data_IF_776097263818
#
_entry.id   IF_776097263818
#
_cell.length_a   1.000
_cell.length_b   1.000
_cell.length_c   1.000
_cell.angle_alpha   90.00
_cell.angle_beta   90.00
_cell.angle_gamma   90.00
#
_symmetry.space_group_name_H-M   'P 1'
#
loop_
_entity.id
_entity.type
_entity.pdbx_description
1 polymer ?
#
# COMPACT_ATOMS: atom_id res chain seq x y z
N UNK A 1 -15.37 -4.41 -57.28
CA UNK A 1 -14.46 -3.35 -56.87
C UNK A 1 -15.17 -2.36 -55.83
N UNK A 2 -15.47 -3.78 -54.83
CA UNK A 2 -15.80 -2.77 -53.85
C UNK A 2 -14.67 -2.47 -52.73
N UNK A 3 -13.97 -1.52 -51.69
CA UNK A 3 -13.17 -1.49 -50.92
C UNK A 3 -13.39 -1.82 -49.74
N UNK A 4 -12.76 -2.41 -48.82
CA UNK A 4 -13.28 -2.86 -47.17
C UNK A 4 -12.61 -1.74 -46.57
N UNK A 5 -13.71 -0.96 -45.33
CA UNK A 5 -13.68 -0.28 -44.72
C UNK A 5 -12.32 -0.55 -43.73
N UNK A 6 -11.37 0.16 -43.54
CA UNK A 6 -10.26 0.41 -42.90
C UNK A 6 -10.15 0.59 -41.50
N UNK A 7 -9.51 -0.63 -40.85
CA UNK A 7 -10.01 -0.78 -39.63
C UNK A 7 -9.13 0.15 -38.97
N UNK A 8 -9.41 1.57 -38.30
CA UNK A 8 -8.66 2.65 -37.66
C UNK A 8 -8.41 1.79 -36.18
N UNK A 9 -6.52 1.36 -36.32
CA UNK A 9 -5.90 1.31 -34.86
C UNK A 9 -6.24 1.80 -33.85
N UNK A 10 -6.92 1.15 -33.34
CA UNK A 10 -7.40 1.87 -31.60
C UNK A 10 -5.95 2.22 -31.06
N UNK A 11 -5.44 3.14 -30.77
CA UNK A 11 -4.10 3.57 -29.77
C UNK A 11 -4.47 2.76 -28.66
N UNK A 12 -3.86 1.99 -28.06
CA UNK A 12 -3.65 1.57 -26.57
C UNK A 12 -3.92 2.53 -25.62
N UNK A 13 -5.13 2.35 -24.85
CA UNK A 13 -5.45 3.54 -24.07
C UNK A 13 -4.14 3.72 -23.05
N UNK A 14 -3.66 4.73 -22.38
CA UNK A 14 -2.11 4.73 -21.73
C UNK A 14 -2.71 4.50 -20.43
N UNK A 15 -2.09 3.29 -20.34
CA UNK A 15 -2.25 2.62 -18.67
C UNK A 15 -2.08 3.33 -17.72
N UNK A 16 -3.13 3.30 -17.02
CA UNK A 16 -3.66 4.10 -15.61
C UNK A 16 -2.57 4.09 -14.25
N UNK A 17 -2.34 4.79 -13.92
CA UNK A 17 -0.81 4.09 -12.78
C UNK A 17 -1.60 3.62 -11.42
N UNK A 18 -2.67 4.41 -11.62
CA UNK A 18 -4.06 4.76 -9.71
C UNK A 18 -4.67 4.37 -10.71
N UNK A 19 -5.57 3.19 -9.94
CA UNK A 19 -6.98 2.96 -10.58
C UNK A 19 -7.81 3.67 -9.07
N UNK A 20 -9.66 4.05 -9.97
CA UNK A 20 -10.39 4.89 -9.59
C UNK A 20 -10.22 4.67 -7.75
N UNK A 21 -10.70 5.81 -6.94
CA UNK A 21 -10.14 5.52 -5.70
C UNK A 21 -11.67 6.49 -5.15
N UNK A 22 -12.46 5.74 -4.20
CA UNK A 22 -13.70 6.43 -3.37
C UNK A 22 -13.59 7.50 -2.97
N UNK A 23 -12.32 7.92 -2.19
CA UNK A 23 -11.95 8.38 -1.12
C UNK A 23 -10.62 8.76 -1.44
N UNK A 24 -9.80 10.21 -0.90
CA UNK A 24 -8.45 10.56 -0.65
C UNK A 24 -8.18 9.86 0.22
N UNK A 25 -7.00 9.02 0.67
CA UNK A 25 -6.65 8.54 1.61
C UNK A 25 -4.84 9.45 2.33
N UNK A 26 -5.49 10.44 3.35
CA UNK A 26 -4.43 11.11 3.96
C UNK A 26 -4.45 11.09 5.31
N UNK A 27 -3.20 11.52 6.05
CA UNK A 27 -3.14 11.88 7.23
C UNK A 27 -2.81 13.16 7.75
N UNK A 28 -3.93 14.17 8.26
CA UNK A 28 -3.53 15.02 8.52
C UNK A 28 -3.62 15.33 10.05
N UNK A 29 -2.02 16.47 9.77
CA UNK A 29 -1.60 16.11 11.30
C UNK A 29 -1.73 17.80 12.36
N UNK A 30 -2.26 17.65 13.19
CA UNK A 30 -2.96 18.77 14.05
C UNK A 30 -2.03 19.56 15.15
N UNK A 31 -0.79 18.89 14.76
CA UNK A 31 -0.05 19.26 16.35
C UNK A 31 -0.54 21.12 16.07
N UNK A 32 -0.75 21.98 17.35
CA UNK A 32 -0.94 23.28 17.28
C UNK A 32 -2.05 23.73 16.78
N UNK A 33 -3.18 22.97 15.86
CA UNK A 33 -4.09 23.46 15.28
C UNK A 33 -5.50 23.79 16.25
N UNK A 34 -6.24 25.17 15.65
CA UNK A 34 -7.21 25.18 16.62
C UNK A 34 -8.35 23.90 15.74
N UNK A 35 -9.34 23.37 16.61
CA UNK A 35 -9.98 22.50 16.33
C UNK A 35 -11.70 23.08 16.71
N UNK A 36 -12.65 23.06 16.05
CA UNK A 36 -13.71 22.91 16.75
C UNK A 36 -14.68 21.71 16.92
N UNK A 37 -15.18 21.68 18.15
CA UNK A 37 -16.18 20.82 18.51
C UNK A 37 -17.25 21.49 18.79
N UNK A 38 -18.53 21.24 18.17
CA UNK A 38 -19.57 21.62 18.71
C UNK A 38 -20.49 20.42 19.29
N UNK A 39 -21.24 20.60 20.27
CA UNK A 39 -22.16 19.37 20.58
C UNK A 39 -21.51 18.38 22.11
N UNK A 40 -22.39 18.05 23.06
CA UNK A 40 -21.74 17.43 24.13
C UNK A 40 -22.01 16.11 24.37
N UNK A 41 -22.45 15.09 23.32
CA UNK A 41 -22.38 14.04 23.31
C UNK A 41 -21.53 13.34 23.58
N UNK A 42 -21.54 11.85 23.66
CA UNK A 42 -21.03 10.79 24.06
C UNK A 42 -19.65 10.71 22.38
N UNK A 43 -20.49 10.80 21.24
CA UNK A 43 -19.88 10.69 20.21
C UNK A 43 -18.88 11.71 19.58
N UNK A 44 -19.20 13.30 20.43
CA UNK A 44 -18.89 14.61 20.36
C UNK A 44 -17.48 14.36 21.07
N UNK A 45 -17.61 13.72 22.11
CA UNK A 45 -16.04 13.25 23.61
C UNK A 45 -15.25 12.63 22.65
N UNK A 46 -15.92 11.70 21.98
CA UNK A 46 -14.83 10.65 21.34
C UNK A 46 -13.80 11.42 20.45
N UNK A 47 -14.51 12.35 19.25
CA UNK A 47 -14.14 12.97 18.54
C UNK A 47 -13.03 14.01 19.04
N UNK A 48 -13.34 14.40 20.19
CA UNK A 48 -12.66 15.90 20.46
C UNK A 48 -11.12 14.91 21.46
N UNK A 49 -11.73 14.04 21.80
CA UNK A 49 -10.72 13.46 22.96
C UNK A 49 -9.44 12.45 21.41
N UNK A 50 -9.56 12.02 20.36
CA UNK A 50 -9.09 11.89 19.06
C UNK A 50 -8.02 13.12 18.81
N UNK A 51 -8.94 13.99 18.44
CA UNK A 51 -8.60 15.32 17.82
C UNK A 51 -7.20 15.82 18.67
N UNK A 52 -7.61 15.96 20.06
CA UNK A 52 -6.53 16.30 21.53
C UNK A 52 -5.47 15.17 21.30
N UNK A 53 -5.63 13.72 21.11
CA UNK A 53 -4.66 13.11 21.28
C UNK A 53 -3.33 13.34 19.78
N UNK A 54 -4.35 14.00 18.83
CA UNK A 54 -3.21 14.61 17.50
C UNK A 54 -2.36 15.62 17.65
N UNK A 55 -2.77 16.29 19.22
CA UNK A 55 -1.44 17.47 19.46
C UNK A 55 -2.67 18.65 19.20
N UNK A 56 -4.01 18.53 18.97
CA UNK A 56 -4.61 19.52 18.59
C UNK A 56 -5.06 20.91 19.65
N UNK A 57 -5.29 21.90 19.72
CA UNK A 57 -5.70 22.69 20.63
C UNK A 57 -7.28 22.40 20.19
N UNK A 58 -8.26 21.84 20.74
CA UNK A 58 -9.90 21.53 20.88
C UNK A 58 -10.57 22.80 21.79
N UNK A 59 -11.18 23.19 20.81
CA UNK A 59 -12.27 24.45 21.32
C UNK A 59 -13.86 23.43 21.34
N UNK A 60 -14.29 22.98 22.43
CA UNK A 60 -15.61 22.70 22.68
C UNK A 60 -16.27 23.72 23.00
N UNK A 61 -17.44 24.43 21.75
CA UNK A 61 -18.92 25.09 22.24
C UNK A 61 -20.34 23.56 22.35
N UNK A 62 -20.19 24.06 23.67
CA UNK A 62 -21.69 22.86 24.44
C UNK A 62 -21.76 23.86 25.78
N UNK A 63 -22.87 24.20 25.95
CA UNK A 63 -23.47 24.26 27.28
C UNK A 63 -22.90 23.55 28.44
N UNK A 64 -21.94 23.75 29.60
CA UNK A 64 -21.86 22.90 30.25
C UNK A 64 -23.31 21.58 31.21
N UNK A 65 -23.89 21.94 30.81
CA UNK A 65 -25.73 21.46 31.10
C UNK A 65 -25.85 20.28 30.42
N UNK A 66 -25.17 20.13 28.96
CA UNK A 66 -25.16 19.19 27.91
C UNK A 66 -24.23 18.72 27.48
N UNK A 67 -22.95 18.61 28.39
CA UNK A 67 -22.01 17.46 28.43
C UNK A 67 -22.32 16.66 28.73
N UNK A 68 -22.27 15.36 28.28
CA UNK A 68 -22.31 13.96 28.84
C UNK A 68 -21.16 13.40 30.04
N UNK A 69 -21.44 12.34 30.95
CA UNK A 69 -20.59 12.07 31.97
C UNK A 69 -19.04 11.78 30.96
N UNK A 70 -18.85 11.39 30.06
CA UNK A 70 -18.25 10.79 29.12
C UNK A 70 -17.46 12.10 28.88
N UNK A 71 -17.63 13.15 28.28
CA UNK A 71 -17.32 14.41 27.99
C UNK A 71 -16.27 15.09 29.24
N UNK A 72 -17.43 15.43 30.43
CA UNK A 72 -16.68 15.84 31.64
C UNK A 72 -15.53 15.11 31.94
N UNK A 73 -15.56 14.04 31.72
CA UNK A 73 -14.45 12.88 32.14
C UNK A 73 -13.07 13.13 31.19
N UNK A 74 -13.40 13.69 30.39
CA UNK A 74 -12.66 13.85 28.50
C UNK A 74 -11.30 15.36 29.03
N UNK A 75 -12.41 16.19 29.08
CA UNK A 75 -12.10 17.77 29.70
C UNK A 75 -11.47 17.64 31.13
N UNK A 76 -11.73 16.86 31.98
CA UNK A 76 -11.02 16.53 33.21
C UNK A 76 -9.69 15.75 32.74
N UNK A 77 -9.61 14.65 32.05
CA UNK A 77 -8.11 14.22 31.95
C UNK A 77 -7.46 14.67 31.42
N UNK A 78 -7.24 15.84 30.32
CA UNK A 78 -6.95 16.33 29.24
C UNK A 78 -6.37 15.83 28.34
N UNK A 79 -5.26 16.36 27.70
CA UNK A 79 -5.17 15.84 26.68
C UNK A 79 -3.49 15.20 26.60
N UNK A 80 -4.06 13.36 26.01
CA UNK A 80 -2.68 12.58 26.14
C UNK A 80 -1.51 13.19 25.38
N UNK A 81 -1.54 13.79 24.08
CA UNK A 81 -0.73 14.74 23.32
C UNK A 81 0.01 15.92 24.57
N UNK A 82 1.32 15.78 24.41
CA UNK A 82 1.90 17.00 25.15
C UNK A 82 1.62 18.52 24.62
N UNK A 83 1.32 18.29 23.24
CA UNK A 83 0.75 20.12 22.56
C UNK A 83 -0.47 20.09 22.08
N UNK A 84 -1.23 18.69 22.69
CA UNK A 84 -3.00 19.00 23.16
C UNK A 84 -3.69 19.59 24.04
N UNK A 85 -4.63 20.10 23.95
CA UNK A 85 -5.68 20.93 25.08
C UNK A 85 -7.09 21.01 25.02
N UNK A 86 -7.99 21.07 25.81
CA UNK A 86 -9.16 21.51 25.32
C UNK A 86 -9.34 22.82 25.99
N UNK A 87 -10.26 23.28 24.92
CA UNK A 87 -10.80 25.20 25.52
C UNK A 87 -12.19 24.55 25.45
N UNK A 88 -12.68 24.73 26.98
CA UNK A 88 -14.27 24.37 26.86
C UNK A 88 -15.31 26.17 26.99
N UNK A 89 -16.01 26.24 25.99
CA UNK A 89 -16.50 27.64 25.91
C UNK A 89 -18.45 26.92 26.34
N UNK A 90 -18.71 27.37 27.41
CA UNK A 90 -19.96 27.00 28.23
C UNK A 90 -21.16 27.87 27.84
N UNK A 91 -21.24 27.43 26.32
CA UNK A 91 -22.08 28.37 24.92
C UNK A 91 -22.39 27.68 24.24
N UNK A 92 -23.56 27.35 23.32
CA UNK A 92 -23.57 27.28 21.61
C UNK A 92 -22.37 27.83 20.71
N UNK A 93 -21.84 27.36 19.57
CA UNK A 93 -21.09 27.68 18.55
C UNK A 93 -21.76 29.21 18.04
N UNK A 94 -20.86 29.52 17.23
CA UNK A 94 -21.51 31.03 16.37
C UNK A 94 -20.34 31.10 15.25
N UNK A 95 -20.65 32.17 14.51
CA UNK A 95 -20.10 32.46 13.41
C UNK A 95 -18.42 32.11 13.56
N UNK A 96 -18.02 33.10 14.23
CA UNK A 96 -16.45 33.63 14.35
C UNK A 96 -15.77 32.39 15.26
N UNK A 97 -16.71 31.48 15.71
CA UNK A 97 -16.00 30.24 16.20
C UNK A 97 -14.77 29.29 15.21
N UNK A 98 -15.49 29.46 13.86
CA UNK A 98 -14.85 28.80 13.24
C UNK A 98 -13.17 29.83 12.76
N UNK A 99 -13.28 30.69 13.19
CA UNK A 99 -11.92 31.74 13.05
C UNK A 99 -10.39 30.40 12.90
N UNK A 100 -9.73 30.97 12.24
CA UNK A 100 -9.06 30.00 12.59
C UNK A 100 -8.57 28.08 12.84
N UNK A 101 -9.73 27.54 12.50
CA UNK A 101 -9.90 26.36 12.66
C UNK A 101 -8.88 25.19 11.85
N UNK A 102 -8.66 24.56 11.95
CA UNK A 102 -8.28 23.65 10.99
C UNK A 102 -9.44 22.73 10.26
N UNK A 103 -10.30 22.36 11.11
CA UNK A 103 -11.37 21.08 11.01
C UNK A 103 -12.60 21.74 11.90
N UNK A 104 -13.46 21.53 11.42
CA UNK A 104 -14.87 21.35 12.38
C UNK A 104 -15.58 20.15 12.52
N UNK A 105 -16.27 19.96 13.82
CA UNK A 105 -16.82 18.83 13.61
C UNK A 105 -18.20 19.19 15.01
N UNK A 106 -19.19 18.82 14.11
CA UNK A 106 -20.73 19.00 15.10
C UNK A 106 -21.14 17.19 15.41
N UNK A 107 -22.14 17.93 16.15
CA UNK A 107 -22.62 16.66 16.97
C UNK A 107 -24.19 17.72 17.03
N UNK A 108 -25.07 17.39 15.87
CA UNK A 108 -26.72 18.24 15.73
C UNK A 108 -27.71 17.65 16.01
N UNK A 109 -28.56 17.46 17.41
CA UNK A 109 -29.58 17.40 17.43
C UNK A 109 -30.83 17.23 16.10
N UNK A 110 -31.10 18.35 15.28
CA UNK A 110 -32.15 18.69 14.39
C UNK A 110 -31.36 18.85 12.97
N UNK A 111 -32.08 18.64 11.73
CA UNK A 111 -31.20 18.54 10.31
C UNK A 111 -31.16 20.39 9.96
N UNK A 112 -31.80 21.13 10.65
CA UNK A 112 -31.42 22.47 10.22
C UNK A 112 -30.21 22.99 10.87
N UNK A 113 -30.15 22.48 12.10
CA UNK A 113 -28.50 23.16 12.85
C UNK A 113 -27.09 22.38 12.07
N UNK A 114 -27.83 20.84 11.72
CA UNK A 114 -26.72 20.56 10.86
C UNK A 114 -26.66 21.51 10.10
N UNK A 115 -27.60 21.73 9.01
CA UNK A 115 -27.38 22.48 7.50
C UNK A 115 -26.47 23.70 8.11
N UNK A 116 -27.09 24.43 9.47
CA UNK A 116 -26.47 25.72 9.61
C UNK A 116 -25.14 25.68 9.89
N UNK A 117 -24.46 24.39 10.71
CA UNK A 117 -23.28 24.38 11.21
C UNK A 117 -22.31 23.84 9.61
N UNK A 118 -23.25 23.43 9.12
CA UNK A 118 -22.37 22.97 7.60
C UNK A 118 -22.05 24.27 6.56
N UNK A 119 -23.03 25.12 6.91
CA UNK A 119 -22.97 26.14 5.88
C UNK A 119 -22.08 27.18 6.35
N UNK A 120 -22.02 27.58 7.95
CA UNK A 120 -20.99 28.03 8.50
C UNK A 120 -19.41 27.69 8.18
N UNK A 121 -18.88 26.73 8.27
CA UNK A 121 -17.53 25.89 8.24
C UNK A 121 -17.31 25.93 7.25
N UNK A 122 -18.27 25.92 5.55
CA UNK A 122 -18.19 26.35 4.65
C UNK A 122 -17.29 27.40 3.95
N UNK A 123 -18.56 28.48 4.75
CA UNK A 123 -17.93 29.88 4.45
C UNK A 123 -16.71 30.10 4.88
N UNK A 124 -16.43 29.94 6.11
CA UNK A 124 -15.35 30.06 6.79
C UNK A 124 -14.21 29.04 5.89
N UNK A 125 -14.32 28.68 5.40
CA UNK A 125 -13.36 27.33 4.40
C UNK A 125 -12.73 26.28 5.36
N UNK A 126 -13.32 26.19 6.38
CA UNK A 126 -12.82 25.19 7.54
C UNK A 126 -13.84 23.78 6.97
N UNK A 127 -12.72 22.35 6.57
CA UNK A 127 -12.88 21.09 6.41
C UNK A 127 -14.50 20.98 7.62
N UNK A 128 -15.33 20.67 7.39
CA UNK A 128 -16.74 20.07 8.23
C UNK A 128 -17.34 18.57 8.54
N UNK A 129 -17.20 18.30 9.82
CA UNK A 129 -17.75 16.80 9.82
C UNK A 129 -18.82 16.48 10.42
N UNK A 130 -19.96 16.19 10.63
CA UNK A 130 -21.58 16.34 11.01
C UNK A 130 -21.52 15.14 11.59
N UNK A 131 -21.83 14.72 12.68
CA UNK A 131 -21.43 12.90 13.14
C UNK A 131 -23.00 12.57 12.90
N UNK A 132 -22.95 11.56 11.93
CA UNK A 132 -24.44 10.16 11.58
C UNK A 132 -24.86 11.13 10.54
N UNK A 133 -24.43 12.22 10.37
CA UNK A 133 -25.31 13.12 9.36
C UNK A 133 -24.00 13.06 8.00
N UNK A 134 -24.09 11.94 7.00
CA UNK A 134 -23.63 12.19 5.69
C UNK A 134 -23.01 13.11 4.79
N UNK A 135 -24.68 13.50 4.84
CA UNK A 135 -25.26 14.74 3.70
C UNK A 135 -24.07 15.78 4.08
N UNK A 136 -24.00 16.28 5.14
CA UNK A 136 -22.88 17.41 6.14
C UNK A 136 -21.94 16.84 6.44
N UNK A 137 -21.08 15.84 5.53
CA UNK A 137 -19.78 15.81 5.39
C UNK A 137 -18.54 15.94 4.73
N UNK A 138 -17.29 16.73 4.45
CA UNK A 138 -16.79 16.89 3.65
C UNK A 138 -15.91 15.76 3.62
N UNK A 139 -15.36 15.25 4.64
CA UNK A 139 -14.79 14.13 5.18
C UNK A 139 -14.96 12.73 5.90
N UNK A 140 -14.49 12.05 6.07
CA UNK A 140 -14.75 11.15 7.00
C UNK A 140 -14.46 10.24 8.03
N UNK A 141 -14.38 9.65 9.53
CA UNK A 141 -13.41 9.07 9.65
C UNK A 141 -13.44 7.89 9.87
N UNK A 142 -12.13 7.07 9.48
CA UNK A 142 -12.23 6.11 9.09
C UNK A 142 -12.07 5.06 10.70
N UNK A 143 -11.85 3.82 10.75
CA UNK A 143 -11.85 2.77 11.87
C UNK A 143 -10.03 2.77 12.09
N UNK A 144 -9.75 3.09 12.56
CA UNK A 144 -8.36 3.57 13.34
C UNK A 144 -7.36 2.54 13.86
N UNK A 145 -6.48 1.80 13.75
CA UNK A 145 -5.45 0.79 14.50
C UNK A 145 -4.18 1.73 14.80
N UNK A 146 -4.05 2.03 16.00
CA UNK A 146 -3.20 3.35 16.53
C UNK A 146 -2.21 2.28 17.26
N UNK A 147 -0.61 2.54 16.75
CA UNK A 147 0.65 2.37 17.18
C UNK A 147 1.71 3.11 16.88
N UNK A 148 1.18 4.51 17.30
CA UNK A 148 1.85 5.77 17.16
C UNK A 148 3.10 5.56 17.85
N UNK A 149 4.17 6.15 16.56
CA UNK A 149 3.32 6.80 15.24
C UNK A 149 3.73 6.25 14.18
N UNK A 150 3.04 4.42 14.06
CA UNK A 150 2.64 4.06 12.82
C UNK A 150 1.44 4.44 13.32
N UNK A 151 0.44 4.40 12.22
CA UNK A 151 -1.11 4.77 11.95
C UNK A 151 -1.88 3.88 10.79
N UNK A 152 -2.78 3.03 11.22
CA UNK A 152 -3.47 2.65 9.87
C UNK A 152 -4.66 2.85 9.91
N UNK A 153 -5.19 3.56 8.64
CA UNK A 153 -6.72 4.27 8.50
C UNK A 153 -7.64 3.28 8.09
N UNK A 154 -8.33 2.59 8.01
CA UNK A 154 -9.94 2.06 6.97
C UNK A 154 -10.78 2.75 6.76
N UNK A 155 -11.02 2.77 5.49
CA UNK A 155 -12.41 3.30 5.03
C UNK A 155 -13.21 2.17 4.53
N UNK A 156 -14.48 2.38 4.46
CA UNK A 156 -15.63 1.39 3.68
C UNK A 156 -16.93 2.73 2.62
N UNK A 157 -16.34 3.50 2.66
CA UNK A 157 -17.09 4.35 2.00
C UNK A 157 -18.42 5.13 2.31
N UNK A 158 -18.39 4.11 4.09
CA UNK A 158 -20.08 4.07 4.53
C UNK A 158 -20.63 3.11 4.16
N UNK A 159 -20.07 2.04 3.40
CA UNK A 159 -20.82 1.03 2.90
C UNK A 159 -21.14 -0.15 3.94
N UNK A 160 -19.92 -0.53 5.29
CA UNK A 160 -20.09 -1.24 5.83
C UNK A 160 -19.36 -0.86 6.77
N UNK A 161 -19.95 -0.57 8.49
CA UNK A 161 -19.24 -0.75 9.62
C UNK A 161 -17.94 -2.03 10.03
N UNK A 162 -19.52 -3.07 10.20
CA UNK A 162 -18.76 -4.38 10.02
C UNK A 162 -17.49 -4.57 9.69
N UNK A 163 -17.73 -4.54 8.33
CA UNK A 163 -16.48 -4.94 7.43
C UNK A 163 -14.99 -4.02 7.94
N UNK A 164 -15.23 -2.68 8.24
CA UNK A 164 -14.42 -1.88 8.49
C UNK A 164 -13.51 -2.49 10.01
N UNK A 165 -14.74 -2.85 10.58
CA UNK A 165 -14.03 -3.56 12.25
C UNK A 165 -13.59 -4.79 11.92
N UNK A 166 -13.59 -6.04 11.00
CA UNK A 166 -13.34 -6.99 10.47
C UNK A 166 -12.07 -7.03 10.14
N UNK A 167 -11.59 -5.85 9.06
CA UNK A 167 -10.23 -5.42 9.07
C UNK A 167 -9.51 -5.35 9.87
N UNK A 168 -10.55 -3.94 11.00
CA UNK A 168 -9.06 -3.54 12.39
C UNK A 168 -8.77 -4.59 12.99
N UNK A 169 -9.31 -5.52 13.17
CA UNK A 169 -9.51 -6.82 14.24
C UNK A 169 -8.13 -7.46 13.28
N UNK A 170 -8.14 -7.59 12.27
CA UNK A 170 -6.90 -8.81 11.47
C UNK A 170 -5.93 -7.95 11.60
N UNK A 171 -5.76 -6.82 11.57
CA UNK A 171 -4.81 -5.82 11.59
C UNK A 171 -4.16 -5.86 12.30
N UNK A 172 -4.93 -5.47 13.81
CA UNK A 172 -4.62 -5.65 14.97
C UNK A 172 -3.60 -6.72 15.36
N UNK A 173 -3.98 -7.89 15.31
CA UNK A 173 -3.26 -8.98 15.19
C UNK A 173 -2.03 -9.14 14.52
N UNK A 174 -2.02 -8.40 13.41
CA UNK A 174 -0.61 -8.57 12.36
C UNK A 174 0.30 -7.30 13.24
N UNK A 175 -0.03 -6.61 13.95
CA UNK A 175 0.57 -5.42 14.14
C UNK A 175 1.34 -5.16 15.56
N UNK A 176 2.50 -5.88 16.09
CA UNK A 176 2.73 -6.05 17.30
C UNK A 176 2.76 -4.50 17.82
N UNK A 177 2.44 -4.40 19.17
CA UNK A 177 2.34 -3.24 20.13
C UNK A 177 3.73 -2.80 20.76
N UNK A 178 4.11 -3.81 19.67
CA UNK A 178 6.52 -2.99 20.03
C UNK A 178 6.59 -2.15 18.94
N UNK A 179 6.33 -2.25 17.46
CA UNK A 179 6.06 -1.52 16.85
C UNK A 179 6.21 -0.10 17.11
N UNK A 180 5.64 0.64 18.33
CA UNK A 180 5.29 2.11 18.73
C UNK A 180 7.13 2.22 18.70
N UNK A 181 8.02 1.60 19.75
CA UNK A 181 9.15 2.04 19.86
C UNK A 181 10.39 1.23 18.52
N UNK A 182 9.74 1.11 17.84
CA UNK A 182 10.83 0.73 16.93
C UNK A 182 10.26 2.11 15.55
N UNK A 183 9.07 2.41 15.78
CA UNK A 183 9.13 3.58 14.42
C UNK A 183 9.92 4.58 15.57
N UNK A 184 9.51 4.87 16.92
CA UNK A 184 10.57 6.17 17.80
C UNK A 184 11.88 5.81 17.59
N UNK A 185 12.32 4.66 17.16
CA UNK A 185 14.23 4.19 17.08
C UNK A 185 14.23 4.69 15.78
N UNK A 186 13.24 4.21 14.68
CA UNK A 186 13.58 4.43 13.55
C UNK A 186 13.52 5.84 12.88
N UNK A 187 13.04 7.03 13.49
CA UNK A 187 12.61 8.49 13.52
C UNK A 187 14.11 9.28 13.98
N UNK A 188 14.61 8.74 15.67
CA UNK A 188 15.81 8.95 15.94
C UNK A 188 17.03 8.73 15.29
N UNK A 189 16.92 7.56 14.41
CA UNK A 189 18.06 6.73 13.74
C UNK A 189 18.53 7.58 11.88
N UNK A 190 16.65 7.67 11.76
CA UNK A 190 17.00 8.16 10.15
C UNK A 190 17.86 8.90 9.31
N UNK A 191 18.19 9.86 10.01
CA UNK A 191 18.75 11.27 9.56
C UNK A 191 20.23 10.25 9.71
N UNK A 192 20.67 9.64 10.49
CA UNK A 192 22.38 9.47 10.59
C UNK A 192 22.62 8.34 10.14
N UNK A 193 21.66 7.65 9.74
CA UNK A 193 21.46 6.41 8.61
C UNK A 193 21.56 7.01 7.50
N UNK A 194 20.74 7.99 6.86
CA UNK A 194 20.79 8.52 5.87
C UNK A 194 22.13 9.23 5.22
N UNK A 195 23.00 10.23 6.30
CA UNK A 195 24.01 10.67 6.18
C UNK A 195 24.89 9.41 6.00
N UNK A 196 25.19 8.14 6.23
CA UNK A 196 26.23 7.04 5.92
C UNK A 196 25.76 6.35 5.20
N UNK A 197 24.89 5.83 4.73
CA UNK A 197 24.14 5.32 3.59
C UNK A 197 24.08 5.84 2.17
N UNK A 198 24.76 5.62 0.94
CA UNK A 198 24.09 5.83 -0.27
C UNK A 198 22.61 5.60 -0.01
N UNK A 199 21.93 6.92 -0.99
CA UNK A 199 20.55 6.07 -1.50
C UNK A 199 20.56 4.99 -2.08
N UNK A 200 18.69 4.63 -2.46
CA UNK A 200 18.94 3.11 -2.76
C UNK A 200 19.23 2.12 -2.30
N UNK A 201 20.01 0.54 -2.75
CA UNK A 201 20.22 -0.62 -2.02
C UNK A 201 20.86 -0.79 -0.72
N UNK A 202 21.57 0.42 -0.54
CA UNK A 202 22.03 0.24 0.71
C UNK A 202 21.26 0.50 1.85
N UNK A 203 20.70 1.63 1.87
CA UNK A 203 19.53 2.46 2.53
C UNK A 203 18.17 1.30 2.74
N UNK A 204 18.01 1.34 1.55
CA UNK A 204 16.89 -0.27 1.56
C UNK A 204 17.46 -2.10 2.29
N UNK A 205 18.23 -2.35 2.46
CA UNK A 205 18.78 -3.49 2.93
C UNK A 205 18.76 -3.09 5.03
N UNK A 206 19.45 -1.80 4.85
CA UNK A 206 19.29 -1.69 6.12
C UNK A 206 17.70 -1.64 6.89
N UNK A 207 17.04 -1.50 6.17
CA UNK A 207 15.82 -0.92 6.85
C UNK A 207 14.63 -2.40 6.94
N UNK A 208 14.88 -2.82 5.75
CA UNK A 208 14.34 -4.27 5.96
C UNK A 208 14.75 -5.22 6.55
N UNK A 209 15.95 -5.20 7.46
CA UNK A 209 16.50 -6.06 8.53
C UNK A 209 15.82 -4.99 9.17
N UNK A 210 15.80 -4.13 9.72
CA UNK A 210 15.15 -3.27 10.67
C UNK A 210 13.45 -4.07 10.59
N UNK A 211 12.94 -3.88 9.97
CA UNK A 211 11.74 -4.23 9.46
C UNK A 211 11.54 -5.89 10.19
N UNK A 212 12.30 -6.92 9.79
CA UNK A 212 11.92 -7.84 10.18
C UNK A 212 12.45 -7.63 11.43
N UNK A 213 12.97 -7.35 12.29
CA UNK A 213 13.50 -7.12 14.07
C UNK A 213 12.11 -6.53 14.17
N UNK A 214 11.55 -5.32 13.69
CA UNK A 214 9.96 -4.74 14.47
C UNK A 214 9.20 -5.75 14.53
N UNK A 215 9.10 -6.51 13.89
CA UNK A 215 8.24 -7.96 13.61
C UNK A 215 8.52 -9.04 14.86
N UNK A 216 9.79 -9.15 14.80
CA UNK A 216 9.65 -10.27 15.90
C UNK A 216 9.84 -10.36 17.58
N UNK A 217 10.18 -8.40 17.99
CA UNK A 217 10.17 -8.32 19.26
C UNK A 217 10.14 -7.09 19.90
N UNK A 218 10.23 -7.05 20.95
CA UNK A 218 10.18 -5.91 21.87
C UNK A 218 11.76 -5.24 21.41
N UNK A 219 12.02 -3.49 21.24
CA UNK A 219 13.80 -3.55 21.22
C UNK A 219 14.37 -3.64 22.26
N UNK A 220 15.65 -4.29 22.48
CA UNK A 220 16.19 -4.36 23.69
C UNK A 220 17.21 -3.41 24.08
N UNK A 221 17.60 -2.50 24.99
CA UNK A 221 18.52 -1.71 25.74
C UNK A 221 19.68 -1.84 24.65
N UNK A 222 20.21 -0.40 24.19
CA UNK A 222 21.35 -0.65 22.91
C UNK A 222 21.12 -1.10 21.61
N UNK A 223 19.93 -0.77 21.57
CA UNK A 223 19.90 -1.34 19.93
C UNK A 223 19.97 -0.25 18.89
N UNK A 224 19.78 1.10 19.34
CA UNK A 224 19.93 1.82 18.76
C UNK A 224 21.69 2.07 17.88
N UNK A 225 22.45 1.85 19.36
CA UNK A 225 23.68 1.86 19.09
C UNK A 225 24.47 0.59 18.01
N UNK A 226 23.81 -0.82 17.79
CA UNK A 226 24.20 -1.50 17.17
C UNK A 226 23.31 -1.75 15.99
N UNK A 227 22.26 -0.80 15.54
CA UNK A 227 21.78 -0.26 14.66
C UNK A 227 22.79 0.69 13.79
N UNK A 228 23.36 1.65 14.27
CA UNK A 228 23.89 2.63 14.03
C UNK A 228 25.64 1.51 13.63
N UNK A 229 26.09 0.53 14.24
CA UNK A 229 27.23 0.10 14.33
C UNK A 229 27.33 -1.30 13.11
N UNK A 230 25.62 -1.31 12.51
CA UNK A 230 25.35 -2.17 11.37
C UNK A 230 25.65 -1.46 10.33
N UNK A 231 24.96 0.02 10.13
CA UNK A 231 24.77 1.06 8.99
C UNK A 231 26.40 1.49 8.69
N UNK A 232 27.37 1.17 9.51
CA UNK A 232 28.81 1.56 9.64
C UNK A 232 29.74 0.24 8.90
N UNK A 233 29.25 -1.00 9.38
CA UNK A 233 29.81 -1.94 8.88
C UNK A 233 29.16 -2.52 7.24
N UNK A 234 27.66 -1.71 6.74
CA UNK A 234 27.41 -1.80 5.63
C UNK A 234 28.32 -1.40 4.74
N UNK A 235 28.60 -0.12 5.09
CA UNK A 235 29.90 1.17 4.31
C UNK A 235 31.35 0.22 4.48
N UNK A 236 31.76 0.20 5.23
CA UNK A 236 32.82 -0.92 5.00
C UNK A 236 32.85 -1.91 4.25
N UNK A 237 31.87 -2.60 4.09
CA UNK A 237 31.35 -3.98 3.19
C UNK A 237 30.29 -3.69 2.71
N UNK A 238 30.01 -3.12 1.30
CA UNK A 238 29.04 -2.39 0.79
C UNK A 238 28.54 -3.69 0.31
N UNK A 239 27.04 -4.06 0.20
CA UNK A 239 26.26 -5.38 -0.12
C UNK A 239 26.69 -5.62 -1.87
N UNK A 240 26.87 -6.11 -2.16
CA UNK A 240 27.06 -6.99 -3.92
C UNK A 240 26.40 -6.35 -4.63
N UNK A 241 27.28 -6.09 -6.06
CA UNK A 241 26.27 -5.85 -6.80
C UNK A 241 25.03 -6.25 -7.03
N UNK A 242 24.02 -5.43 -7.55
CA UNK A 242 22.75 -5.95 -7.88
C UNK A 242 22.34 -6.79 -8.83
N UNK A 243 21.07 -7.56 -8.77
CA UNK A 243 20.93 -8.86 -9.37
C UNK A 243 19.93 -8.65 -10.43
N UNK A 244 19.49 -9.66 -11.26
CA UNK A 244 18.54 -9.51 -12.26
C UNK A 244 17.71 -10.71 -11.32
N UNK A 245 15.72 -10.52 -11.39
CA UNK A 245 15.42 -11.39 -11.10
C UNK A 245 14.72 -11.74 -12.16
N UNK A 246 14.26 -12.66 -12.52
CA UNK A 246 13.46 -13.29 -14.07
C UNK A 246 12.31 -13.79 -13.61
N UNK A 247 11.41 -13.69 -12.97
CA UNK A 247 9.88 -13.99 -12.49
C UNK A 247 8.89 -14.06 -13.44
N UNK A 248 7.79 -15.44 -13.00
CA UNK A 248 7.20 -15.54 -13.91
C UNK A 248 5.80 -15.38 -13.52
N UNK A 249 5.09 -14.71 -14.12
CA UNK A 249 3.82 -14.15 -13.34
C UNK A 249 2.89 -15.30 -13.57
N UNK A 250 2.82 -16.18 -14.11
CA UNK A 250 1.95 -17.28 -14.09
C UNK A 250 0.78 -17.07 -15.07
N UNK A 251 -0.19 -17.42 -15.34
CA UNK A 251 -1.43 -17.04 -16.23
C UNK A 251 -1.93 -16.00 -16.91
N UNK A 252 -1.82 -15.16 -15.53
CA UNK A 252 -2.43 -13.76 -15.68
C UNK A 252 -3.05 -13.28 -14.25
N UNK A 253 -3.58 -14.27 -13.49
CA UNK A 253 -3.91 -14.08 -11.47
C UNK A 253 -2.82 -13.08 -10.96
N UNK A 254 -3.04 -12.39 -10.52
CA UNK A 254 -2.63 -11.49 -9.38
C UNK A 254 -2.55 -12.72 -8.08
N UNK A 255 -3.09 -13.60 -7.82
CA UNK A 255 -3.54 -14.78 -7.14
C UNK A 255 -2.42 -15.94 -7.13
N UNK A 256 -2.27 -16.09 -8.74
CA UNK A 256 -0.99 -17.32 -9.00
C UNK A 256 0.13 -17.07 -8.37
N UNK A 257 0.22 -15.62 -8.48
CA UNK A 257 1.78 -15.49 -7.88
C UNK A 257 2.55 -15.73 -7.08
N UNK A 258 3.60 -16.58 -7.34
CA UNK A 258 4.09 -16.76 -5.91
C UNK A 258 4.95 -15.87 -5.32
N UNK A 259 4.93 -15.99 -3.57
CA UNK A 259 5.37 -15.59 -2.84
C UNK A 259 6.51 -15.01 -2.79
N UNK A 260 7.22 -15.38 -3.60
CA UNK A 260 8.72 -15.85 -4.27
C UNK A 260 8.71 -14.27 -4.97
N UNK A 261 7.69 -14.47 -6.06
CA UNK A 261 7.47 -13.89 -7.27
C UNK A 261 7.16 -11.83 -6.66
N UNK A 262 5.79 -12.40 -5.68
CA UNK A 262 5.38 -11.15 -5.31
C UNK A 262 6.73 -9.90 -4.39
N UNK A 263 8.01 -11.35 -3.47
CA UNK A 263 8.95 -10.27 -2.65
C UNK A 263 9.77 -9.75 -3.50
N UNK A 264 9.86 -10.19 -4.72
CA UNK A 264 10.90 -9.72 -6.17
C UNK A 264 10.77 -8.67 -6.47
N UNK A 265 8.91 -8.44 -6.74
CA UNK A 265 8.28 -7.58 -6.99
C UNK A 265 8.56 -6.43 -6.56
N UNK A 266 8.12 -6.72 -5.20
CA UNK A 266 8.73 -5.47 -3.65
C UNK A 266 9.67 -4.70 -3.96
N UNK A 267 10.78 -5.48 -4.05
CA UNK A 267 12.13 -5.76 -3.47
C UNK A 267 13.06 -4.71 -4.57
N UNK A 268 12.07 -4.92 -5.99
CA UNK A 268 12.52 -4.27 -7.35
C UNK A 268 12.64 -2.80 -7.25
N UNK A 269 13.74 -2.64 -7.96
CA UNK A 269 13.73 -0.73 -8.51
C UNK A 269 13.34 -0.78 -9.87
N UNK A 270 13.71 -1.99 -10.57
CA UNK A 270 13.01 -1.92 -12.12
C UNK A 270 12.70 -3.44 -12.35
N UNK A 271 11.22 -2.50 -12.84
CA UNK A 271 10.41 -4.17 -13.54
C UNK A 271 10.36 -3.55 -14.80
N UNK A 272 10.87 -4.50 -15.60
CA UNK A 272 11.17 -5.24 -16.97
C UNK A 272 9.83 -5.97 -17.39
N UNK A 273 8.54 -5.65 -17.72
CA UNK A 273 7.27 -6.31 -18.17
C UNK A 273 6.77 -6.56 -19.72
N UNK A 274 6.46 -7.94 -19.67
CA UNK A 274 5.79 -7.99 -21.01
C UNK A 274 4.17 -7.49 -21.20
N UNK A 275 3.81 -6.74 -22.08
CA UNK A 275 2.59 -6.00 -22.36
C UNK A 275 1.27 -6.79 -22.24
N UNK A 276 1.50 -8.35 -22.24
CA UNK A 276 0.18 -9.16 -22.08
C UNK A 276 0.19 -9.07 -20.26
N UNK A 277 1.20 -8.57 -18.94
CA UNK A 277 0.57 -8.66 -17.75
C UNK A 277 -0.19 -7.80 -17.47
N UNK A 278 -1.04 -8.18 -16.72
CA UNK A 278 -2.26 -7.60 -16.20
C UNK A 278 -1.90 -6.47 -15.31
N UNK A 279 -2.37 -5.54 -15.03
CA UNK A 279 -2.42 -4.36 -14.37
C UNK A 279 -1.97 -5.03 -12.69
N UNK A 280 -3.15 -5.73 -12.05
CA UNK A 280 -3.23 -5.88 -10.83
C UNK A 280 -1.93 -6.68 -10.32
N UNK A 281 -1.56 -7.30 -11.66
CA UNK A 281 0.00 -8.52 -10.90
C UNK A 281 1.39 -6.84 -10.94
N UNK A 282 1.24 -5.57 -11.44
CA UNK A 282 1.66 -4.71 -11.18
C UNK A 282 1.60 -3.90 -9.99
N UNK A 283 0.51 -3.83 -9.71
CA UNK A 283 0.00 -3.21 -8.30
C UNK A 283 0.62 -3.56 -6.69
N UNK A 284 0.85 -5.35 -6.92
CA UNK A 284 1.48 -5.96 -6.27
C UNK A 284 3.17 -5.49 -5.25
N UNK A 285 3.82 -4.76 -7.00
CA UNK A 285 5.14 -4.07 -6.97
C UNK A 285 5.36 -3.02 -6.25
N UNK A 286 5.84 -2.49 -5.49
CA UNK A 286 6.55 -1.55 -5.32
C UNK A 286 6.26 -0.03 -5.88
N UNK A 287 5.35 0.74 -5.35
CA UNK A 287 4.85 1.66 -5.84
C UNK A 287 5.94 3.13 -6.48
N UNK A 288 7.08 3.24 -6.12
CA UNK A 288 8.58 3.46 -6.73
C UNK A 288 9.39 3.13 -7.46
N UNK A 289 8.93 1.99 -7.90
CA UNK A 289 9.63 1.13 -9.03
C UNK A 289 9.38 1.59 -10.44
N UNK A 290 10.79 1.56 -11.27
CA UNK A 290 10.16 1.84 -12.30
C UNK A 290 10.32 0.82 -13.14
N UNK A 291 8.30 0.79 -13.90
CA UNK A 291 7.73 0.49 -14.52
C UNK A 291 7.93 0.49 -16.33
N UNK A 292 8.61 -0.57 -17.02
CA UNK A 292 9.15 -0.33 -18.68
C UNK A 292 8.53 -1.31 -19.00
N UNK A 293 7.55 -1.35 -19.71
CA UNK A 293 7.18 -2.81 -20.68
C UNK A 293 8.32 -2.58 -21.46
N UNK A 294 8.12 -3.94 -21.92
CA UNK A 294 9.03 -4.36 -22.73
C UNK A 294 7.90 -5.07 -24.08
N UNK A 295 8.47 -4.15 -25.40
CA UNK A 295 7.15 -4.72 -26.25
C UNK A 295 6.97 -5.96 -26.88
N UNK A 296 6.37 -6.68 -27.05
CA UNK A 296 6.12 -8.11 -27.67
C UNK A 296 5.79 -7.99 -28.96
N UNK A 297 6.45 -7.98 -29.83
CA UNK A 297 6.21 -8.65 -31.54
C UNK A 297 7.41 -9.18 -31.47
N UNK A 298 6.98 -10.64 -31.69
CA UNK A 298 7.81 -11.46 -32.51
C UNK A 298 8.89 -11.26 -33.95
N UNK A 299 8.38 -9.90 -34.75
CA UNK A 299 8.95 -9.53 -35.78
C UNK A 299 10.20 -8.44 -35.19
N UNK A 300 9.99 -7.79 -34.36
CA UNK A 300 10.92 -6.97 -33.70
C UNK A 300 11.93 -7.50 -32.47
N UNK A 301 12.66 -8.80 -32.76
CA UNK A 301 13.42 -9.22 -32.34
C UNK A 301 14.53 -8.48 -32.88
N UNK A 302 14.84 -7.54 -33.44
CA UNK A 302 15.86 -6.72 -33.86
C UNK A 302 17.01 -6.68 -32.21
N UNK A 303 18.07 -7.78 -32.51
CA UNK A 303 19.09 -7.60 -31.76
C UNK A 303 19.30 -6.57 -30.63
N UNK A 304 19.51 -5.19 -31.30
CA UNK A 304 19.44 -3.85 -31.54
C UNK A 304 18.59 -3.63 -30.24
N UNK A 305 17.31 -3.89 -30.17
CA UNK A 305 16.30 -2.77 -29.17
C UNK A 305 16.95 -3.94 -27.64
N UNK A 306 16.68 -5.27 -27.67
CA UNK A 306 17.02 -6.45 -26.71
C UNK A 306 18.42 -5.87 -25.90
N UNK A 307 19.66 -5.75 -26.99
CA UNK A 307 21.06 -5.49 -26.33
C UNK A 307 20.71 -3.68 -25.81
N UNK A 308 20.13 -3.14 -26.38
CA UNK A 308 20.30 -1.61 -25.45
C UNK A 308 19.69 -1.68 -24.50
N UNK A 309 18.39 -2.42 -24.20
CA UNK A 309 17.58 -3.16 -23.01
C UNK A 309 18.76 -3.67 -21.87
N UNK A 310 18.99 -4.58 -22.48
CA UNK A 310 20.63 -5.46 -21.61
C UNK A 310 21.81 -4.96 -21.24
N UNK A 311 22.46 -3.64 -22.01
CA UNK A 311 23.39 -2.91 -21.67
C UNK A 311 22.65 -1.58 -20.13
N UNK A 312 21.76 -1.31 -20.02
CA UNK A 312 20.74 -0.72 -19.46
C UNK A 312 20.44 -1.62 -18.01
N UNK A 313 20.08 -3.17 -18.30
CA UNK A 313 19.78 -3.18 -17.10
C UNK A 313 21.67 -4.03 -16.66
N UNK A 314 22.79 -3.75 -17.18
CA UNK A 314 24.15 -4.16 -16.84
C UNK A 314 24.10 -3.19 -15.91
N UNK A 315 23.71 -1.84 -16.39
CA UNK A 315 24.31 -0.35 -15.77
C UNK A 315 23.60 -0.69 -14.92
N UNK A 316 22.76 -0.55 -14.34
CA UNK A 316 21.70 -0.67 -13.47
C UNK A 316 22.07 -1.77 -12.00
N UNK A 317 22.24 -2.63 -12.52
CA UNK A 317 22.64 -3.95 -11.85
C UNK A 317 23.92 -3.54 -10.78
N UNK A 318 24.97 -3.18 -11.65
CA UNK A 318 26.12 -2.40 -11.63
C UNK A 318 26.12 -1.52 -10.15
N UNK A 319 25.29 -0.35 -10.38
CA UNK A 319 24.68 0.68 -9.79
C UNK A 319 24.07 -0.05 -8.46
N UNK A 320 24.04 -1.64 -8.28
CA UNK A 320 23.63 -2.30 -6.99
C UNK A 320 21.81 -2.08 -7.24
N UNK A 321 21.23 -2.00 -8.27
CA UNK A 321 19.98 -1.84 -8.45
C UNK A 321 19.08 -3.29 -8.57
N UNK A 322 18.18 -3.67 -8.19
CA UNK A 322 17.38 -4.99 -8.41
C UNK A 322 16.66 -4.71 -9.61
N UNK A 323 17.11 -5.87 -10.43
CA UNK A 323 15.90 -5.35 -11.55
C UNK A 323 15.90 -6.70 -12.22
N UNK A 324 13.48 -6.51 -12.21
CA UNK A 324 12.61 -7.22 -12.23
C UNK A 324 12.36 -7.58 -13.63
N UNK A 325 12.53 -8.51 -14.44
CA UNK A 325 12.09 -9.06 -15.87
C UNK A 325 10.73 -10.05 -15.51
N UNK A 326 9.44 -9.61 -15.22
CA UNK A 326 8.51 -9.86 -15.20
C UNK A 326 8.38 -10.63 -16.71
N UNK A 327 7.90 -11.81 -16.68
CA UNK A 327 7.26 -12.80 -17.98
C UNK A 327 5.84 -13.04 -17.90
N UNK A 328 5.26 -13.28 -18.71
CA UNK A 328 3.85 -14.70 -18.80
C UNK A 328 4.43 -15.86 -18.70
N UNK A 329 3.22 -16.60 -17.78
CA UNK A 329 3.89 -17.77 -17.97
C UNK A 329 4.98 -17.59 -16.56
N UNK A 330 5.54 -19.37 -17.00
CA UNK A 330 6.81 -19.65 -16.22
C UNK A 330 8.03 -19.77 -17.54
N UNK A 331 9.20 -18.69 -16.89
CA UNK A 331 10.80 -18.72 -17.33
C UNK A 331 11.44 -19.67 -17.64
N UNK A 332 11.31 -20.95 -16.63
CA UNK A 332 12.11 -22.20 -16.43
C UNK A 332 12.39 -22.94 -18.65
N UNK A 333 11.03 -22.57 -19.27
CA UNK A 333 11.15 -23.62 -20.29
C UNK A 333 12.24 -23.00 -21.40
N UNK A 334 12.51 -21.77 -21.59
CA UNK A 334 13.36 -21.09 -22.40
C UNK A 334 13.75 -20.13 -21.67
N UNK A 335 15.41 -19.78 -21.54
CA UNK A 335 15.83 -18.24 -20.90
C UNK A 335 17.12 -18.09 -21.27
N UNK A 336 17.21 -17.59 -22.99
CA UNK A 336 18.25 -16.81 -23.36
C UNK A 336 18.58 -16.60 -22.69
N UNK A 337 18.05 -15.57 -22.21
CA UNK A 337 17.65 -14.18 -21.55
C UNK A 337 18.85 -14.33 -20.19
N UNK A 338 18.71 -15.15 -19.38
CA UNK A 338 19.53 -15.85 -18.43
C UNK A 338 20.70 -16.14 -18.68
N UNK A 339 21.05 -16.62 -20.01
CA UNK A 339 22.13 -17.00 -20.13
C UNK A 339 22.82 -15.65 -20.60
N UNK A 340 22.02 -14.58 -21.15
CA UNK A 340 23.04 -13.18 -21.76
C UNK A 340 23.19 -12.40 -20.27
N UNK A 341 22.22 -12.57 -19.30
CA UNK A 341 22.94 -12.03 -18.50
C UNK A 341 23.84 -12.23 -17.45
N UNK A 342 23.87 -13.76 -17.49
CA UNK A 342 25.39 -14.98 -17.09
C UNK A 342 26.50 -14.22 -17.79
N UNK A 343 26.44 -13.68 -19.09
CA UNK A 343 27.47 -13.64 -20.37
C UNK A 343 28.30 -12.13 -19.77
N UNK A 344 27.32 -11.56 -19.17
CA UNK A 344 27.81 -10.27 -18.56
C UNK A 344 28.19 -10.11 -17.01
N UNK A 345 28.20 -11.11 -16.62
CA UNK A 345 28.58 -11.37 -15.35
C UNK A 345 27.95 -10.81 -14.15
N UNK A 346 26.58 -10.97 -14.63
CA UNK A 346 25.15 -10.29 -13.74
C UNK A 346 24.92 -11.36 -12.46
N UNK A 347 24.64 -11.18 -11.52
CA UNK A 347 23.98 -12.31 -10.84
C UNK A 347 22.57 -12.39 -10.85
N UNK A 348 22.17 -13.19 -11.49
CA UNK A 348 21.02 -13.82 -12.10
C UNK A 348 20.29 -14.76 -11.19
N UNK A 349 18.87 -14.50 -11.06
CA UNK A 349 18.33 -15.69 -10.45
C UNK A 349 16.45 -15.81 -11.02
N UNK A 350 16.30 -16.97 -11.31
CA UNK A 350 14.98 -17.57 -11.85
C UNK A 350 14.00 -17.81 -10.89
N UNK A 351 12.92 -17.21 -10.68
CA UNK A 351 11.57 -17.32 -9.71
C UNK A 351 10.73 -18.02 -10.86
N UNK A 352 10.28 -19.19 -10.48
CA UNK A 352 9.59 -19.85 -11.53
C UNK A 352 8.00 -19.43 -11.36
N UNK A 353 7.16 -19.26 -12.16
CA UNK A 353 5.31 -18.89 -12.40
C UNK A 353 5.21 -20.39 -12.30
N UNK A 354 3.54 -20.03 -11.93
CA UNK A 354 2.52 -21.54 -12.52
C UNK A 354 2.36 -21.58 -14.22
N UNK A 355 2.24 -22.77 -13.97
CA UNK A 355 2.10 -22.98 -15.85
C UNK A 355 0.62 -22.75 -15.91
N UNK A 356 0.43 -22.31 -16.96
CA UNK A 356 -1.28 -22.03 -17.37
C UNK A 356 -1.85 -23.18 -17.78
N UNK A 357 -1.65 -24.07 -17.76
CA UNK A 357 -1.67 -25.59 -17.96
C UNK A 357 -2.10 -26.34 -16.64
N UNK A 358 -1.32 -25.81 -15.67
CA UNK A 358 -1.48 -26.48 -14.31
C UNK A 358 -2.62 -25.79 -13.48
N UNK A 359 -3.03 -24.59 -13.99
CA UNK A 359 -4.33 -23.92 -13.36
C UNK A 359 -5.59 -24.83 -14.66
N UNK A 360 -6.54 -25.10 -13.66
CA UNK A 360 -7.96 -25.15 -14.04
C UNK A 360 -8.77 -24.31 -13.03
N UNK A 361 -9.47 -22.95 -13.28
CA UNK A 361 -10.41 -22.58 -12.62
C UNK A 361 -11.57 -23.47 -12.22
N UNK A 362 -12.25 -23.10 -11.37
CA UNK A 362 -13.38 -24.15 -11.13
C UNK A 362 -14.58 -24.26 -12.11
N UNK A 363 -14.47 -25.33 -13.36
CA UNK A 363 -15.28 -24.74 -14.21
C UNK A 363 -16.94 -25.37 -13.69
N UNK A 364 -17.40 -23.74 -13.33
CA UNK A 364 -19.10 -23.73 -13.37
C UNK A 364 -19.44 -24.58 -14.69
N UNK A 365 -20.01 -25.22 -15.15
CA UNK A 365 -20.87 -26.24 -15.32
C UNK A 365 -20.71 -25.87 -16.74
N UNK A 366 -20.05 -26.23 -17.68
CA UNK A 366 -20.49 -26.96 -19.30
C UNK A 366 -19.80 -28.33 -19.24
N UNK A 367 -20.74 -29.38 -19.78
CA UNK A 367 -20.26 -30.50 -20.15
C UNK A 367 -21.04 -30.42 -21.26
N UNK A 368 -20.04 -30.25 -22.41
CA UNK A 368 -20.12 -30.64 -23.62
C UNK A 368 -18.86 -30.95 -24.88
N UNK A 369 -18.87 -32.05 -24.57
CA UNK A 369 -18.05 -32.85 -26.13
C UNK A 369 -16.55 -32.20 -26.25
N UNK A 370 -15.52 -32.92 -26.22
CA UNK A 370 -14.19 -33.33 -26.46
C UNK A 370 -14.37 -34.54 -26.71
N UNK A 371 -14.23 -35.22 -28.21
CA UNK A 371 -14.11 -36.81 -27.76
C UNK A 371 -12.78 -36.74 -27.95
N UNK A 372 -12.16 -38.04 -27.39
CA UNK A 372 -11.02 -38.60 -27.14
C UNK A 372 -10.87 -39.75 -29.10
N UNK A 373 -10.42 -39.16 -29.80
CA UNK A 373 -10.27 -39.60 -31.29
C UNK A 373 -8.67 -40.52 -30.89
N UNK A 374 -8.99 -41.94 -29.88
CA UNK A 374 -7.91 -42.90 -29.80
C UNK A 374 -8.03 -43.52 -31.31
N UNK A 375 -6.61 -44.12 -32.12
CA UNK A 375 -6.41 -44.97 -32.51
C UNK A 375 -6.62 -46.56 -31.87
N UNK A 376 -7.59 -47.37 -32.48
CA UNK A 376 -7.23 -48.16 -32.31
C UNK A 376 -6.02 -49.51 -32.39
N UNK A 377 -5.27 -49.72 -31.46
CA UNK A 377 -4.08 -50.73 -31.41
C UNK A 377 -4.77 -52.04 -31.40
N UNK A 378 -4.96 -52.39 -32.08
CA UNK A 378 -4.56 -54.23 -32.44
C UNK A 378 -4.09 -55.28 -31.35
N UNK A 379 -4.69 -56.35 -30.94
CA UNK A 379 -4.12 -56.74 -29.91
C UNK A 379 -3.54 -58.08 -30.80
N UNK A 380 -2.52 -58.29 -29.96
CA UNK A 380 -1.32 -59.16 -30.42
C UNK A 380 -1.53 -60.98 -29.66
N UNK A 381 -1.52 -61.99 -30.06
CA UNK A 381 -2.16 -62.90 -29.49
C UNK A 381 -1.25 -63.65 -29.03
N UNK A 382 -1.51 -64.03 -27.52
CA UNK A 382 -1.13 -64.87 -26.13
C UNK A 382 -0.78 -65.94 -27.22
N UNK A 383 0.74 -66.29 -26.75
CA UNK A 383 1.40 -67.84 -26.95
C UNK A 383 1.91 -68.07 -25.46
N UNK A 384 1.63 -69.00 -24.85
CA UNK A 384 2.27 -69.58 -24.02
C UNK A 384 3.35 -70.76 -24.18
N UNK A 385 3.95 -70.72 -22.97
CA UNK A 385 5.00 -71.71 -22.64
C UNK A 385 6.29 -70.91 -22.12
N UNK A 386 6.81 -71.71 -20.58
CA UNK A 386 6.75 -72.83 -20.34
C UNK A 386 6.79 -72.47 -18.53
#
# INVERSE_FOLDING_TARGET
MLASPSQQSERPAKRERVAALATLPLFWPLKSKRVLVAGGSDAAAWKAELLSACGAEVHVYAPRAILSGLFLDVLARGAAHELGRFVHHDKAWHADAFRDAAIAIADCDEQSEAEAFFHAARTAGVPVNVIDKPAFCEFQFGSIVNRSPVIVAISTDGAAPILAQAIRRRIEALLPPALKHWASIAQAIRDRVNARLSPGAARRIFWERFVDRAFLGKPEQGVEMRLMAEADRQVTRPSAIGRVTIVGAGPGDAELLTLKAVRALQAADVILFDECIQDEVLELARREARRVPVAGSDKDRSSSNAILVQGDIAALVRKGKNVVRLRSGNPMAVDEEFAAFERLGLPVQIVPGVEAEAYRPDMGSDMGELAFSGRPVQPGLHTTNH
#
